data_IF_434284454392
#
_entry.id   IF_434284454392
#
_cell.length_a   1.000
_cell.length_b   1.000
_cell.length_c   1.000
_cell.angle_alpha   90.00
_cell.angle_beta   90.00
_cell.angle_gamma   90.00
#
_symmetry.space_group_name_H-M   'P 1'
#
loop_
_entity.id
_entity.type
_entity.pdbx_description
1 polymer ?
#
# COMPACT_ATOMS: atom_id res chain seq x y z
N UNK A 1 1.95 -24.13 -0.09
CA UNK A 1 1.29 -23.51 -1.21
C UNK A 1 2.60 -23.21 -1.80
N UNK A 2 2.94 -22.63 -3.24
CA UNK A 2 3.64 -21.99 -3.89
C UNK A 2 3.15 -20.83 -3.77
N UNK A 3 3.92 -19.66 -3.41
CA UNK A 3 3.47 -18.05 -3.67
C UNK A 3 3.90 -17.44 -4.68
N UNK A 4 4.82 -18.07 -5.58
CA UNK A 4 5.64 -17.84 -7.54
C UNK A 4 3.65 -18.03 -8.07
N UNK A 5 3.74 -18.84 -7.85
CA UNK A 5 2.05 -19.58 -8.86
C UNK A 5 1.23 -18.80 -7.93
N UNK A 6 0.79 -18.40 -6.70
CA UNK A 6 -0.15 -17.88 -6.31
C UNK A 6 -0.09 -16.01 -6.75
N UNK A 7 0.66 -15.60 -7.08
CA UNK A 7 1.17 -14.51 -7.16
C UNK A 7 0.81 -13.84 -8.77
N UNK A 8 1.35 -15.06 -9.56
CA UNK A 8 1.05 -15.35 -10.91
C UNK A 8 -0.32 -15.22 -11.31
N UNK A 9 -1.10 -16.13 -11.08
CA UNK A 9 -2.11 -16.25 -10.64
C UNK A 9 -3.64 -15.38 -10.54
N UNK A 10 -2.75 -14.34 -9.42
CA UNK A 10 -3.43 -13.12 -8.86
C UNK A 10 -2.99 -12.55 -9.98
N UNK A 11 -2.13 -11.95 -10.68
CA UNK A 11 -1.91 -11.26 -11.77
C UNK A 11 -3.10 -11.49 -13.32
N UNK A 12 -3.04 -12.61 -12.82
CA UNK A 12 -3.91 -12.99 -14.65
C UNK A 12 -5.25 -12.93 -14.53
N UNK A 13 -5.53 -13.32 -13.47
CA UNK A 13 -6.97 -13.61 -12.87
C UNK A 13 -7.56 -12.62 -12.23
N UNK A 14 -7.01 -12.20 -11.10
CA UNK A 14 -7.82 -11.19 -10.30
C UNK A 14 -7.42 -9.38 -11.10
N UNK A 15 -6.00 -8.93 -11.49
CA UNK A 15 -5.65 -7.82 -11.61
C UNK A 15 -5.95 -7.56 -12.83
N UNK A 16 -5.45 -8.30 -14.54
CA UNK A 16 -5.78 -8.19 -15.49
C UNK A 16 -7.30 -8.07 -16.23
N UNK A 17 -8.41 -8.96 -15.83
CA UNK A 17 -9.33 -9.19 -15.92
C UNK A 17 -10.47 -8.46 -15.33
N UNK A 18 -9.64 -7.60 -14.26
CA UNK A 18 -10.44 -6.41 -13.67
C UNK A 18 -9.81 -4.79 -14.19
N UNK A 19 -9.17 -4.71 -15.50
CA UNK A 19 -8.62 -3.59 -16.21
C UNK A 19 -7.95 -2.80 -15.63
N UNK A 20 -6.56 -3.78 -14.72
CA UNK A 20 -5.46 -3.32 -14.26
C UNK A 20 -4.60 -3.29 -15.72
N UNK A 21 -3.91 -2.18 -15.84
CA UNK A 21 -3.23 -1.86 -17.08
C UNK A 21 -1.94 -1.26 -17.41
N UNK A 22 -1.82 -0.60 -16.15
CA UNK A 22 -0.57 0.01 -16.04
C UNK A 22 0.37 -0.96 -15.62
N UNK A 23 1.43 -1.54 -16.45
CA UNK A 23 2.52 -2.29 -16.46
C UNK A 23 3.41 -2.45 -15.45
N UNK A 24 3.73 -0.76 -14.72
CA UNK A 24 4.60 -0.83 -13.32
C UNK A 24 4.08 -1.23 -12.33
N UNK A 25 2.16 -0.98 -12.16
CA UNK A 25 1.77 -1.71 -10.71
C UNK A 25 1.91 -3.28 -11.27
N UNK A 26 1.48 -3.95 -12.40
CA UNK A 26 1.64 -5.07 -12.39
C UNK A 26 2.94 -5.64 -12.15
N UNK A 27 4.04 -5.56 -12.50
CA UNK A 27 5.72 -5.60 -12.50
C UNK A 27 5.97 -5.71 -10.89
N UNK A 28 5.23 -4.30 -10.22
CA UNK A 28 5.31 -4.45 -8.78
C UNK A 28 4.77 -5.39 -7.96
N UNK A 29 3.48 -5.36 -8.10
CA UNK A 29 2.29 -6.41 -7.53
C UNK A 29 2.86 -8.24 -8.05
N UNK A 30 3.64 -8.11 -9.05
CA UNK A 30 4.29 -9.52 -9.66
C UNK A 30 5.31 -10.11 -8.75
N UNK A 31 6.31 -9.14 -8.26
CA UNK A 31 7.80 -9.33 -7.81
C UNK A 31 7.80 -9.23 -6.19
N UNK A 32 6.30 -8.56 -5.70
CA UNK A 32 6.42 -8.25 -4.35
C UNK A 32 5.91 -9.31 -3.36
N UNK A 33 6.70 -9.71 -2.82
CA UNK A 33 6.10 -10.80 -1.70
C UNK A 33 5.11 -10.87 -0.89
N UNK A 34 3.45 -10.59 -1.34
CA UNK A 34 2.18 -10.22 -0.65
C UNK A 34 2.26 -11.04 0.72
N UNK A 35 2.89 -11.99 1.07
CA UNK A 35 2.25 -13.24 1.73
C UNK A 35 2.58 -12.66 3.05
N UNK A 36 4.01 -11.96 3.01
CA UNK A 36 4.87 -11.11 4.33
C UNK A 36 4.18 -10.39 4.85
N UNK A 37 3.26 -9.55 3.84
CA UNK A 37 2.26 -8.17 4.46
C UNK A 37 0.83 -8.97 5.41
N UNK A 38 1.04 -9.61 5.63
CA UNK A 38 0.07 -10.63 6.47
C UNK A 38 0.27 -10.70 7.53
N UNK A 39 -0.62 -11.77 8.75
CA UNK A 39 -0.05 -11.94 9.68
C UNK A 39 0.32 -13.91 9.41
N UNK A 40 1.28 -14.27 10.00
CA UNK A 40 2.05 -16.10 9.91
C UNK A 40 0.41 -16.77 9.62
N UNK A 41 -0.30 -16.72 10.15
CA UNK A 41 -1.62 -17.95 10.43
C UNK A 41 -2.60 -17.74 8.56
N UNK A 42 -1.92 -16.41 8.38
CA UNK A 42 -2.79 -16.06 7.01
C UNK A 42 -2.22 -15.52 5.43
N UNK A 43 -1.08 -16.05 5.76
CA UNK A 43 0.22 -16.27 4.30
C UNK A 43 -0.48 -17.34 3.39
N UNK A 44 -1.33 -18.33 3.31
CA UNK A 44 -1.56 -18.83 2.58
C UNK A 44 -3.03 -18.15 1.95
N UNK A 45 -3.80 -17.42 2.41
CA UNK A 45 -4.91 -16.49 2.07
C UNK A 45 -4.23 -15.30 1.54
N UNK A 46 -3.13 -14.87 1.45
CA UNK A 46 -2.66 -13.80 0.85
C UNK A 46 -2.86 -13.46 -0.70
N UNK A 47 -2.65 -14.09 -1.38
CA UNK A 47 -3.41 -14.16 -2.54
C UNK A 47 -5.41 -14.64 -3.37
N UNK A 48 -5.98 -14.65 -2.12
CA UNK A 48 -7.34 -14.82 -2.26
C UNK A 48 -7.70 -13.41 -2.60
N UNK A 49 -9.10 -13.10 -3.41
CA UNK A 49 -9.88 -12.59 -4.13
C UNK A 49 -10.81 -11.63 -2.71
N UNK A 50 -9.96 -10.90 -1.68
CA UNK A 50 -10.85 -10.85 -0.34
C UNK A 50 -9.63 -9.78 0.39
N UNK A 51 -10.29 -8.53 1.31
CA UNK A 51 -9.61 -8.42 2.01
C UNK A 51 -9.31 -9.15 3.13
N UNK A 52 -7.97 -8.93 3.72
CA UNK A 52 -6.99 -10.00 4.65
C UNK A 52 -6.95 -9.13 5.53
N UNK A 53 -7.70 -9.55 7.19
CA UNK A 53 -7.48 -8.86 8.63
C UNK A 53 -5.91 -9.14 8.89
N UNK A 54 -5.70 -7.82 8.93
CA UNK A 54 -4.25 -7.59 10.15
C UNK A 54 -3.89 -7.34 11.44
N UNK A 55 -4.98 -7.39 12.02
CA UNK A 55 -5.15 -7.50 13.60
C UNK A 55 -5.37 -5.94 13.60
N UNK A 56 -6.03 -5.52 14.97
CA UNK A 56 -6.45 -3.89 15.11
C UNK A 56 -7.11 -2.97 14.36
N UNK A 57 -8.39 -3.86 13.34
CA UNK A 57 -8.75 -3.35 12.51
C UNK A 57 -8.16 -3.05 11.57
N UNK A 58 -6.90 -3.03 11.05
CA UNK A 58 -6.66 -3.07 9.98
C UNK A 58 -6.57 -4.69 9.01
N UNK A 59 -6.67 -4.01 7.43
CA UNK A 59 -6.64 -4.80 6.51
C UNK A 59 -5.89 -4.77 5.52
N UNK A 60 -5.12 -6.14 5.57
CA UNK A 60 -4.30 -5.76 3.91
C UNK A 60 -5.85 -5.94 2.40
N UNK A 61 -5.82 -4.79 2.17
CA UNK A 61 -7.28 -4.99 1.03
C UNK A 61 -6.78 -5.92 -0.37
N UNK A 62 -7.62 -6.61 -0.66
CA UNK A 62 -8.20 -6.85 -2.03
C UNK A 62 -7.07 -6.37 -2.95
N UNK A 63 -6.36 -7.39 -3.85
CA UNK A 63 -4.98 -7.49 -4.56
C UNK A 63 -5.76 -6.13 -5.99
N UNK A 64 -7.17 -6.67 -6.35
CA UNK A 64 -7.71 -6.06 -7.32
C UNK A 64 -8.27 -4.29 -6.79
N UNK A 65 -8.53 -4.41 -6.21
CA UNK A 65 -9.15 -3.02 -5.04
C UNK A 65 -7.86 -2.44 -5.11
N UNK A 66 -7.01 -2.86 -4.40
CA UNK A 66 -5.78 -1.87 -4.62
C UNK A 66 -4.80 -1.50 -5.48
N UNK A 67 -4.77 -2.62 -6.31
CA UNK A 67 -4.19 -2.50 -7.79
C UNK A 67 -4.89 -1.30 -8.45
N UNK A 68 -6.05 -0.73 -8.88
CA UNK A 68 -7.28 -0.73 -8.91
C UNK A 68 -7.15 1.15 -9.03
N UNK A 69 -7.36 1.09 -7.55
CA UNK A 69 -6.69 2.39 -6.37
C UNK A 69 -5.64 2.89 -7.05
N UNK A 70 -4.43 1.99 -7.07
CA UNK A 70 -3.86 2.50 -7.47
C UNK A 70 -3.08 3.36 -8.74
N UNK A 71 -3.81 2.60 -9.95
CA UNK A 71 -4.01 2.94 -10.76
C UNK A 71 -4.47 4.18 -11.39
N UNK A 72 -5.81 4.68 -10.66
CA UNK A 72 -6.76 5.72 -10.54
C UNK A 72 -6.54 6.60 -9.94
N UNK A 73 -4.76 7.04 -8.84
CA UNK A 73 -4.81 8.01 -8.54
C UNK A 73 -3.58 8.63 -9.48
N UNK A 74 -3.28 7.52 -10.47
CA UNK A 74 -2.11 8.01 -11.30
C UNK A 74 -0.94 8.45 -11.17
N UNK A 75 -0.10 7.84 -10.72
CA UNK A 75 1.00 8.30 -9.52
C UNK A 75 2.50 7.95 -11.18
N UNK A 76 2.92 9.22 -10.65
CA UNK A 76 4.12 9.51 -11.65
C UNK A 76 5.50 9.51 -11.43
N UNK A 77 6.32 9.01 -12.12
CA UNK A 77 7.72 8.66 -11.33
C UNK A 77 8.37 10.13 -10.54
N UNK A 78 8.06 11.40 -10.39
CA UNK A 78 8.84 12.24 -9.37
C UNK A 78 7.79 12.42 -8.89
N UNK A 79 6.39 11.87 -8.67
CA UNK A 79 5.51 11.74 -7.55
C UNK A 79 6.35 11.86 -6.53
N UNK A 80 5.65 12.49 -5.15
CA UNK A 80 5.60 12.71 -3.56
C UNK A 80 4.68 12.42 -3.05
N UNK A 81 4.26 11.04 -2.15
CA UNK A 81 3.22 10.11 -2.13
C UNK A 81 2.91 10.68 -0.52
N UNK A 82 1.57 10.48 0.11
CA UNK A 82 1.49 10.38 1.73
C UNK A 82 0.15 9.09 1.58
N UNK A 83 0.60 8.10 1.86
CA UNK A 83 -0.42 6.66 2.37
C UNK A 83 -1.05 6.86 3.82
N UNK A 84 -2.08 7.33 3.97
CA UNK A 84 -2.60 7.33 5.21
C UNK A 84 -3.34 5.78 5.46
N UNK A 85 -3.05 5.47 6.84
CA UNK A 85 -3.35 4.15 7.19
C UNK A 85 -2.89 3.04 6.26
N UNK A 86 -0.75 2.84 6.27
CA UNK A 86 -0.66 1.79 5.56
C UNK A 86 -0.68 0.67 6.32
N UNK A 87 -1.47 0.42 7.57
CA UNK A 87 -0.90 -0.95 7.71
C UNK A 87 0.54 -1.87 7.79
N UNK A 88 0.40 -2.45 7.20
CA UNK A 88 1.55 -3.48 7.48
C UNK A 88 2.60 -2.74 5.92
N UNK A 89 2.45 -2.30 5.04
CA UNK A 89 2.67 -1.52 3.91
C UNK A 89 2.64 -1.80 2.61
N UNK A 90 1.66 -3.13 2.47
CA UNK A 90 1.85 -3.42 1.18
C UNK A 90 1.97 -2.51 -0.23
N UNK A 91 0.37 -1.55 0.05
CA UNK A 91 0.01 -0.45 -1.49
C UNK A 91 1.27 0.47 -1.38
N UNK A 92 1.93 0.91 -0.03
CA UNK A 92 3.16 1.73 -0.07
C UNK A 92 3.97 1.17 -1.03
N UNK A 93 4.35 -0.45 -0.90
CA UNK A 93 5.51 -1.32 -1.23
C UNK A 93 5.58 -1.09 -2.89
N UNK A 94 4.20 -1.42 -3.60
CA UNK A 94 3.33 -0.99 -5.09
C UNK A 94 3.57 0.38 -5.34
N UNK A 95 3.39 1.56 -4.57
CA UNK A 95 3.83 2.76 -4.61
C UNK A 95 5.08 3.62 -4.78
N UNK A 96 5.78 2.33 -3.79
CA UNK A 96 7.45 3.22 -4.00
C UNK A 96 7.99 2.69 -5.37
N UNK A 97 8.00 1.87 -5.85
CA UNK A 97 7.83 1.38 -7.51
C UNK A 97 7.19 2.07 -8.81
N UNK A 98 6.67 3.36 -8.15
CA UNK A 98 6.08 4.23 -9.10
C UNK A 98 6.20 5.39 -9.27
N UNK A 99 7.08 5.68 -7.69
CA UNK A 99 7.15 7.56 -7.15
C UNK A 99 8.31 7.43 -6.85
N UNK A 100 8.51 9.03 -6.70
CA UNK A 100 9.93 9.15 -6.07
C UNK A 100 10.44 8.84 -4.83
N UNK A 101 9.19 9.20 -3.96
CA UNK A 101 8.58 8.80 -2.73
C UNK A 101 7.71 8.76 -2.19
N UNK A 102 7.53 8.07 -0.68
CA UNK A 102 5.93 7.43 -0.11
C UNK A 102 6.46 7.42 1.46
N UNK A 103 5.68 8.36 2.03
CA UNK A 103 5.54 8.20 3.17
C UNK A 103 4.08 8.01 3.61
N UNK A 104 4.85 6.45 4.52
CA UNK A 104 3.61 5.82 5.23
C UNK A 104 3.38 6.12 6.57
N UNK A 105 2.02 6.78 6.62
CA UNK A 105 1.60 7.23 7.72
C UNK A 105 0.26 6.29 8.65
N UNK A 106 0.73 5.65 9.78
CA UNK A 106 -0.03 4.32 10.20
C UNK A 106 0.03 5.10 12.41
N UNK A 107 -0.95 4.50 12.62
CA UNK A 107 -1.43 5.11 14.03
C UNK A 107 -0.83 3.60 15.12
N UNK A 108 -0.88 2.48 14.18
CA UNK A 108 -1.00 1.53 15.11
C UNK A 108 0.64 1.28 14.96
N UNK A 109 1.27 1.15 16.40
CA UNK A 109 2.60 1.07 16.35
C UNK A 109 3.02 -0.31 16.20
N UNK A 110 2.68 -1.44 16.07
CA UNK A 110 2.79 -2.80 15.92
C UNK A 110 2.76 -2.94 14.08
N UNK A 111 2.18 -2.14 13.36
CA UNK A 111 1.79 -2.15 11.98
C UNK A 111 2.96 -1.43 11.45
N UNK A 112 3.43 0.03 12.39
CA UNK A 112 4.83 0.60 11.91
C UNK A 112 5.99 -0.42 12.11
N UNK A 113 6.17 -0.61 13.13
CA UNK A 113 7.30 -1.74 13.32
C UNK A 113 7.38 -2.71 12.15
N UNK A 114 6.71 -3.39 11.75
CA UNK A 114 6.32 -4.55 10.58
C UNK A 114 6.56 -3.87 9.56
N UNK A 115 6.03 -2.63 9.04
CA UNK A 115 6.04 -2.16 7.93
C UNK A 115 7.71 -1.49 7.86
N UNK A 116 8.18 -1.03 8.60
CA UNK A 116 9.60 -0.46 8.55
C UNK A 116 10.59 -1.60 8.41
N UNK A 117 10.19 -2.83 9.40
CA UNK A 117 10.89 -3.96 9.13
C UNK A 117 10.98 -4.49 7.25
N UNK A 118 10.07 -4.59 6.88
CA UNK A 118 9.44 -4.77 5.62
C UNK A 118 10.20 -4.08 4.36
N UNK A 119 10.04 -2.91 4.56
CA UNK A 119 10.71 -1.59 3.43
C UNK A 119 12.15 -2.03 3.63
N UNK A 120 12.70 -2.16 4.94
CA UNK A 120 14.63 -2.54 4.86
C UNK A 120 14.91 -3.97 4.52
N UNK A 121 14.04 -5.06 4.62
CA UNK A 121 14.20 -6.12 3.81
C UNK A 121 13.98 -6.64 2.47
N UNK A 122 13.13 -5.47 1.66
CA UNK A 122 13.05 -5.27 0.63
C UNK A 122 13.37 -4.52 0.19
N UNK A 123 14.44 -3.41 0.35
CA UNK A 123 15.18 -2.23 -0.34
C UNK A 123 14.72 -1.42 -0.60
N UNK A 124 13.42 -0.75 0.19
CA UNK A 124 12.54 0.11 -0.48
C UNK A 124 12.80 1.37 0.08
N UNK A 125 14.13 1.73 -0.71
CA UNK A 125 15.03 3.35 -0.04
C UNK A 125 14.11 4.78 -0.06
N UNK A 126 13.10 4.51 -0.81
CA UNK A 126 12.21 5.35 -1.12
C UNK A 126 10.90 5.20 -0.43
N UNK A 127 10.80 4.37 0.40
CA UNK A 127 9.74 4.41 1.40
C UNK A 127 10.09 5.01 3.10
N UNK A 128 9.53 5.30 3.63
CA UNK A 128 9.49 5.28 5.29
C UNK A 128 7.84 5.28 5.82
N UNK A 129 7.70 4.54 6.87
CA UNK A 129 6.87 4.87 7.79
C UNK A 129 7.29 5.99 8.95
N UNK A 130 5.99 6.67 9.10
CA UNK A 130 6.22 6.96 10.46
C UNK A 130 4.63 6.71 11.14
N UNK A 131 4.95 7.25 12.76
CA UNK A 131 3.48 7.33 13.45
C UNK A 131 2.95 7.96 13.56
N UNK A 132 1.74 8.58 13.91
CA UNK A 132 0.77 9.70 14.16
C UNK A 132 -0.44 9.24 13.88
N UNK A 133 -1.15 10.49 13.92
CA UNK A 133 -2.73 10.29 14.18
C UNK A 133 -3.05 10.52 12.39
N UNK A 134 -3.77 9.27 12.51
CA UNK A 134 -3.73 9.07 10.95
C UNK A 134 -5.05 10.56 9.98
N UNK A 135 -5.95 10.92 11.13
CA UNK A 135 -6.99 12.85 10.69
C UNK A 135 -5.79 13.55 10.24
N UNK A 136 -4.45 13.72 10.59
CA UNK A 136 -4.06 15.28 10.77
C UNK A 136 -2.93 14.86 9.04
N UNK A 137 -3.00 13.71 9.04
CA UNK A 137 -1.67 13.69 7.42
C UNK A 137 -0.37 13.67 8.55
N UNK A 138 0.67 14.53 7.42
CA UNK A 138 1.55 14.32 7.99
C UNK A 138 2.72 15.49 6.80
N UNK A 139 2.24 16.74 8.04
CA UNK A 139 2.40 18.13 7.74
C UNK A 139 3.97 18.19 7.38
N UNK A 140 4.95 17.64 7.89
CA UNK A 140 6.54 17.58 8.01
C UNK A 140 7.29 17.58 6.87
N UNK A 141 6.62 16.70 5.41
CA UNK A 141 6.94 16.50 4.61
C UNK A 141 5.75 17.04 3.21
N UNK A 142 5.09 17.89 3.50
CA UNK A 142 4.10 18.28 2.59
C UNK A 142 4.51 19.96 2.29
N UNK A 143 4.10 19.84 0.72
CA UNK A 143 2.85 19.32 -0.42
C UNK A 143 3.25 17.78 -0.63
N UNK A 144 2.01 17.14 -0.95
CA UNK A 144 2.08 15.70 -1.52
C UNK A 144 1.41 15.84 -3.11
N UNK A 145 1.90 15.28 -3.64
CA UNK A 145 1.42 15.41 -5.62
C UNK A 145 0.08 14.71 -4.95
N UNK A 146 0.27 13.58 -4.41
CA UNK A 146 -0.51 12.17 -4.58
C UNK A 146 -0.67 12.25 -2.70
N UNK A 147 -1.93 11.99 -2.28
CA UNK A 147 -2.64 11.64 -0.74
C UNK A 147 -3.73 10.34 -1.15
N UNK A 148 -2.80 8.77 -0.62
CA UNK A 148 -4.02 7.98 -0.89
C UNK A 148 -4.29 7.55 0.34
N UNK A 149 -5.53 7.04 0.65
CA UNK A 149 -5.92 6.75 1.68
C UNK A 149 -6.18 5.15 1.66
N UNK A 150 -5.50 4.60 2.08
CA UNK A 150 -5.00 2.95 2.05
C UNK A 150 -6.65 2.28 3.22
N UNK A 151 -7.96 2.30 3.20
CA UNK A 151 -9.21 1.71 3.51
C UNK A 151 -10.28 2.89 2.80
N UNK A 152 -11.15 2.62 3.88
CA UNK A 152 -12.37 3.60 3.96
C UNK A 152 -12.68 3.92 4.73
N UNK A 153 -12.78 5.49 4.60
CA UNK A 153 -13.26 6.61 5.40
C UNK A 153 -14.73 6.99 5.36
N UNK A 154 -15.55 7.81 6.34
CA UNK A 154 -16.56 8.10 6.37
C UNK A 154 -16.53 9.92 5.83
N UNK A 155 -15.58 10.57 6.10
CA UNK A 155 -14.81 11.91 5.45
C UNK A 155 -13.36 11.85 5.46
N UNK A 156 -12.87 12.50 5.00
CA UNK A 156 -11.58 13.51 5.01
C UNK A 156 -11.80 14.37 5.43
N UNK A 157 -10.25 14.68 6.32
CA UNK A 157 -10.37 16.01 7.19
C UNK A 157 -9.50 17.09 6.34
N UNK A 158 -9.70 18.30 6.69
CA UNK A 158 -9.46 19.72 5.68
C UNK A 158 -8.40 19.71 6.13
N UNK A 159 -7.48 19.32 7.20
CA UNK A 159 -5.85 19.30 7.33
C UNK A 159 -5.07 18.22 6.44
N UNK A 160 -5.68 17.11 5.72
CA UNK A 160 -5.17 16.27 4.97
C UNK A 160 -5.23 17.14 3.41
N UNK A 161 -6.55 17.63 2.96
CA UNK A 161 -6.53 18.19 1.86
C UNK A 161 -6.05 19.86 1.53
N UNK A 162 -5.34 20.61 2.68
CA UNK A 162 -4.43 21.62 2.63
C UNK A 162 -2.85 20.70 2.69
N UNK A 163 -2.71 19.67 2.72
CA UNK A 163 -1.33 19.08 2.45
C UNK A 163 -1.22 18.53 0.79
N UNK A 164 -1.84 18.73 -0.13
CA UNK A 164 -2.12 18.07 -1.67
C UNK A 164 -1.36 19.54 -1.87
N UNK A 165 -0.50 18.97 -3.46
CA UNK A 165 0.42 19.99 -4.03
C UNK A 165 -0.27 21.10 -4.64
#
# INVERSE_FOLDING_TARGET
MDFGDARENMIECQLRTNKITDSRILEAMSTLPRERFVPREREEMAYADMDIPCGEGRCLMAAMASGRLIQEAGIKSNDEVLCIGASTGYSVAVMANLASSVIALESNKACVEKAGTLFSELNLDNAVVVEGPLTRGWETESPYNVIFIDGMVSEIPNAVFEQLA
#
